data_IF_707957408674
#
_entry.id   IF_707957408674
#
_cell.length_a   1.000
_cell.length_b   1.000
_cell.length_c   1.000
_cell.angle_alpha   90.00
_cell.angle_beta   90.00
_cell.angle_gamma   90.00
#
_symmetry.space_group_name_H-M   'P 1'
#
loop_
_entity.id
_entity.type
_entity.pdbx_description
1 polymer ?
#
# COMPACT_ATOMS: atom_id res chain seq x y z
N UNK A 1 34.88 -28.63 18.72
CA UNK A 1 36.35 -28.77 17.64
C UNK A 1 35.83 -28.04 16.96
N UNK A 2 36.11 -25.95 17.01
CA UNK A 2 35.80 -25.64 15.98
C UNK A 2 37.01 -25.62 15.23
N UNK A 3 36.17 -25.42 13.69
CA UNK A 3 37.63 -25.33 12.55
C UNK A 3 38.04 -23.42 13.03
N UNK A 4 39.16 -23.28 13.57
CA UNK A 4 39.68 -21.52 13.31
C UNK A 4 39.80 -21.81 11.43
N UNK A 5 39.21 -21.16 10.76
CA UNK A 5 39.72 -20.86 9.61
C UNK A 5 40.98 -20.15 9.67
N UNK A 6 42.01 -19.88 8.48
CA UNK A 6 42.92 -19.32 8.34
C UNK A 6 42.61 -18.25 8.86
N UNK A 7 43.61 -17.17 9.33
CA UNK A 7 43.39 -15.69 9.25
C UNK A 7 44.20 -15.15 7.96
N UNK A 8 44.21 -15.24 7.16
CA UNK A 8 44.19 -14.54 5.91
C UNK A 8 42.89 -15.16 5.01
N UNK A 9 42.57 -16.21 5.40
CA UNK A 9 40.62 -16.88 4.92
C UNK A 9 40.10 -15.53 5.23
N UNK A 10 40.24 -15.35 6.68
CA UNK A 10 39.35 -14.07 7.34
C UNK A 10 39.46 -12.66 6.73
N UNK A 11 40.45 -12.17 6.81
CA UNK A 11 40.59 -10.88 5.94
C UNK A 11 40.56 -10.67 4.63
N UNK A 12 40.30 -11.85 4.17
CA UNK A 12 39.61 -12.16 2.75
C UNK A 12 38.38 -12.55 2.89
N UNK A 13 37.52 -12.83 3.26
CA UNK A 13 36.28 -13.01 3.62
C UNK A 13 35.51 -11.40 4.07
N UNK A 14 36.14 -10.71 4.71
CA UNK A 14 36.14 -9.16 5.40
C UNK A 14 35.71 -8.37 4.05
N UNK A 15 36.64 -8.39 3.20
CA UNK A 15 36.93 -7.71 1.89
C UNK A 15 35.80 -8.17 0.92
N UNK A 16 35.34 -9.29 0.88
CA UNK A 16 34.30 -9.67 0.05
C UNK A 16 32.92 -9.43 0.47
N UNK A 17 32.85 -9.05 1.70
CA UNK A 17 31.69 -8.54 2.43
C UNK A 17 31.40 -7.20 2.19
N UNK A 18 32.81 -6.30 2.11
CA UNK A 18 32.87 -4.77 2.19
C UNK A 18 32.23 -5.00 0.65
N UNK A 19 32.81 -5.51 -0.39
CA UNK A 19 32.50 -5.70 -1.83
C UNK A 19 31.23 -5.85 -2.11
N UNK A 20 30.61 -6.97 -1.50
CA UNK A 20 29.59 -7.26 -1.91
C UNK A 20 28.24 -6.15 -0.93
N UNK A 21 28.72 -5.62 -0.09
CA UNK A 21 27.43 -4.93 0.40
C UNK A 21 27.36 -3.36 -0.10
N UNK A 22 28.77 -2.96 -0.98
CA UNK A 22 28.97 -1.90 -1.51
C UNK A 22 28.22 -1.87 -3.23
N UNK A 23 28.28 -3.23 -3.68
CA UNK A 23 27.94 -3.53 -4.80
C UNK A 23 26.48 -3.95 -4.51
N UNK A 24 25.74 -3.90 -3.77
CA UNK A 24 24.35 -4.20 -3.11
C UNK A 24 24.08 -5.74 -3.69
N UNK A 25 25.27 -6.72 -3.42
CA UNK A 25 24.77 -8.04 -3.77
C UNK A 25 24.44 -8.72 -2.67
N UNK A 26 23.41 -8.25 -1.89
CA UNK A 26 22.63 -8.73 -0.59
C UNK A 26 22.69 -10.09 -0.25
N UNK A 27 22.20 -11.14 -1.12
CA UNK A 27 22.74 -12.33 -1.13
C UNK A 27 23.62 -13.27 -1.00
N UNK A 28 24.64 -12.61 -1.32
CA UNK A 28 26.10 -13.00 -1.16
C UNK A 28 26.81 -12.49 -0.14
N UNK A 29 26.19 -11.33 0.50
CA UNK A 29 26.76 -10.63 1.61
C UNK A 29 26.29 -11.57 2.92
N UNK A 30 25.16 -11.84 2.58
CA UNK A 30 24.61 -12.96 3.64
C UNK A 30 25.34 -14.23 4.09
N UNK A 31 25.81 -14.95 2.82
CA UNK A 31 26.26 -16.13 2.75
C UNK A 31 27.72 -15.54 3.11
N UNK A 32 28.51 -14.67 2.80
CA UNK A 32 30.12 -14.11 3.59
C UNK A 32 29.88 -13.79 5.01
N UNK A 33 28.81 -13.22 5.19
CA UNK A 33 28.50 -13.05 6.89
C UNK A 33 28.01 -14.09 7.56
N UNK A 34 27.45 -15.38 7.06
CA UNK A 34 27.42 -16.50 7.58
C UNK A 34 28.57 -17.65 7.84
N UNK A 35 29.37 -17.36 6.87
CA UNK A 35 31.31 -17.45 7.32
C UNK A 35 31.92 -17.38 8.68
N UNK A 36 31.90 -16.14 8.00
CA UNK A 36 32.55 -15.12 9.02
C UNK A 36 31.86 -15.24 10.26
N UNK A 37 30.24 -15.83 11.12
CA UNK A 37 29.49 -15.76 12.09
C UNK A 37 30.14 -17.12 13.09
N UNK A 38 30.48 -18.58 11.66
CA UNK A 38 30.74 -19.41 11.90
C UNK A 38 32.04 -19.30 12.77
N UNK A 39 33.07 -18.47 12.30
CA UNK A 39 34.43 -17.99 13.19
C UNK A 39 34.32 -17.23 14.46
N UNK A 40 33.78 -16.53 14.22
CA UNK A 40 33.40 -15.36 15.64
C UNK A 40 32.12 -15.21 15.74
N UNK A 41 31.46 -16.24 16.57
CA UNK A 41 29.94 -16.36 16.44
C UNK A 41 29.29 -15.41 17.51
N UNK A 42 30.17 -14.36 18.15
CA UNK A 42 30.03 -13.37 19.48
C UNK A 42 30.22 -12.25 18.93
N UNK A 43 30.84 -11.92 17.90
CA UNK A 43 30.84 -10.72 16.59
C UNK A 43 29.60 -9.62 16.57
N UNK A 44 29.11 -9.10 17.49
CA UNK A 44 27.97 -8.45 17.36
C UNK A 44 27.81 -7.55 16.35
N UNK A 45 28.89 -6.90 15.48
CA UNK A 45 29.19 -6.60 14.63
C UNK A 45 28.81 -7.46 12.94
N UNK A 46 28.90 -8.40 13.27
CA UNK A 46 28.49 -8.75 12.73
C UNK A 46 26.90 -9.56 12.52
N UNK A 47 26.87 -10.26 13.24
CA UNK A 47 25.89 -10.07 13.80
C UNK A 47 24.16 -9.25 13.78
N UNK A 48 24.69 -8.12 13.79
CA UNK A 48 23.91 -6.54 13.44
C UNK A 48 24.05 -6.56 11.86
N UNK A 49 25.54 -6.68 11.42
CA UNK A 49 25.11 -6.55 9.67
C UNK A 49 24.15 -7.92 9.34
N UNK A 50 24.52 -9.05 9.70
CA UNK A 50 23.48 -10.26 9.16
C UNK A 50 22.35 -10.10 9.55
N UNK A 51 21.62 -9.40 10.91
CA UNK A 51 20.01 -9.06 10.81
C UNK A 51 19.62 -8.71 9.82
N UNK A 52 20.46 -7.47 9.10
CA UNK A 52 19.95 -6.27 8.53
C UNK A 52 20.21 -6.96 7.51
N UNK A 53 20.65 -7.88 6.94
CA UNK A 53 20.86 -8.60 5.44
C UNK A 53 19.98 -9.36 5.49
N UNK A 54 19.39 -10.56 6.53
CA UNK A 54 18.41 -11.12 6.35
C UNK A 54 17.18 -10.61 6.27
N UNK A 55 16.82 -9.56 6.80
CA UNK A 55 15.90 -8.49 6.80
C UNK A 55 15.92 -8.01 5.46
N UNK A 56 16.34 -7.25 4.85
CA UNK A 56 16.48 -6.86 3.26
C UNK A 56 16.09 -7.96 2.78
N UNK A 57 16.79 -9.47 2.67
CA UNK A 57 16.83 -10.60 1.85
C UNK A 57 15.19 -11.09 2.25
N UNK A 58 14.81 -10.62 2.97
CA UNK A 58 13.09 -11.35 3.22
C UNK A 58 12.91 -12.64 4.31
N UNK A 59 14.05 -12.57 5.04
CA UNK A 59 14.44 -14.06 5.66
C UNK A 59 14.44 -13.77 7.09
N UNK A 60 12.90 -13.49 7.53
CA UNK A 60 12.58 -13.23 8.51
C UNK A 60 12.63 -14.13 9.68
N UNK A 61 12.60 -15.71 9.24
CA UNK A 61 12.91 -16.33 10.84
C UNK A 61 14.64 -16.41 11.08
N UNK A 62 15.26 -16.18 9.82
CA UNK A 62 16.45 -15.86 10.49
C UNK A 62 17.31 -15.10 11.15
N UNK A 63 16.41 -13.40 10.50
CA UNK A 63 16.52 -12.35 11.22
C UNK A 63 16.09 -12.55 12.88
N UNK A 64 14.87 -12.91 13.14
CA UNK A 64 14.58 -13.33 14.39
C UNK A 64 15.19 -14.24 15.34
N UNK A 65 16.11 -15.28 14.63
CA UNK A 65 17.50 -15.62 15.59
C UNK A 65 18.21 -15.05 15.80
N UNK A 66 18.68 -14.27 14.89
CA UNK A 66 20.21 -13.30 14.99
C UNK A 66 19.68 -12.02 15.64
N UNK A 67 18.51 -11.89 15.60
CA UNK A 67 17.62 -11.25 17.11
C UNK A 67 17.76 -11.67 18.22
N UNK A 68 18.07 -12.96 18.72
CA UNK A 68 17.77 -13.33 19.73
C UNK A 68 19.66 -14.06 19.97
N UNK A 69 20.62 -14.01 19.50
CA UNK A 69 21.85 -14.16 19.58
C UNK A 69 22.03 -12.71 19.75
N UNK A 70 21.85 -11.84 19.38
CA UNK A 70 22.18 -10.03 20.21
C UNK A 70 21.73 -9.62 21.38
N UNK A 71 20.32 -10.57 21.34
CA UNK A 71 19.80 -10.15 23.12
C UNK A 71 20.80 -10.78 24.34
N UNK A 72 20.85 -12.20 23.71
CA UNK A 72 21.86 -12.87 24.68
C UNK A 72 23.13 -11.98 25.00
N UNK A 73 23.88 -11.33 24.02
CA UNK A 73 25.18 -10.49 24.02
C UNK A 73 25.44 -9.32 25.02
N UNK A 74 24.23 -8.20 24.62
CA UNK A 74 23.91 -7.12 24.88
C UNK A 74 23.01 -6.67 25.52
N UNK A 75 21.60 -7.54 25.92
CA UNK A 75 20.74 -7.89 26.23
C UNK A 75 19.61 -7.05 25.62
N UNK A 76 18.72 -6.77 26.31
CA UNK A 76 17.57 -6.41 26.07
C UNK A 76 17.16 -4.94 25.97
N UNK A 77 16.83 -4.35 24.56
CA UNK A 77 16.37 -3.02 24.69
C UNK A 77 15.13 -2.49 23.80
N UNK A 78 14.77 -1.21 23.96
CA UNK A 78 13.20 -1.20 23.76
C UNK A 78 13.63 -1.27 22.01
N UNK A 79 14.43 -0.53 21.38
CA UNK A 79 14.87 -0.94 20.05
C UNK A 79 15.02 -2.52 19.57
N UNK A 80 15.76 -2.95 19.66
CA UNK A 80 15.54 -5.01 19.94
C UNK A 80 14.12 -4.99 19.95
N UNK A 81 13.18 -4.97 20.76
CA UNK A 81 12.18 -5.38 21.15
C UNK A 81 10.98 -4.62 19.71
N UNK A 82 11.31 -3.58 19.67
CA UNK A 82 10.62 -3.06 18.21
C UNK A 82 10.96 -4.01 16.70
N UNK A 83 12.47 -4.47 16.70
CA UNK A 83 12.47 -4.64 15.82
C UNK A 83 12.10 -6.10 15.61
N UNK A 84 12.27 -7.18 17.06
CA UNK A 84 11.99 -8.26 17.23
C UNK A 84 10.15 -7.71 17.12
N UNK A 85 9.48 -7.50 17.38
CA UNK A 85 8.17 -7.17 16.89
C UNK A 85 7.98 -6.91 15.78
N UNK A 86 8.29 -6.17 15.28
CA UNK A 86 8.34 -5.93 13.42
C UNK A 86 8.53 -7.42 13.07
N UNK A 87 9.47 -8.62 12.79
CA UNK A 87 9.76 -9.68 12.96
C UNK A 87 8.56 -10.36 12.81
N UNK A 88 7.84 -10.68 14.06
CA UNK A 88 7.06 -10.86 14.19
C UNK A 88 5.65 -10.69 13.40
N UNK A 89 5.24 -9.36 13.10
CA UNK A 89 3.94 -9.32 11.87
C UNK A 89 4.32 -10.11 10.59
N UNK A 90 5.65 -9.67 10.26
CA UNK A 90 6.39 -10.40 8.93
C UNK A 90 6.03 -11.53 8.80
N UNK A 91 6.22 -12.49 10.14
CA UNK A 91 6.10 -13.43 10.35
C UNK A 91 4.78 -14.04 10.71
N UNK A 92 3.51 -13.20 10.05
CA UNK A 92 2.17 -13.75 10.63
C UNK A 92 1.73 -14.05 11.75
N UNK A 93 3.03 -13.27 12.34
CA UNK A 93 2.11 -13.66 14.00
C UNK A 93 1.68 -12.41 14.85
N UNK A 94 0.94 -11.77 15.04
CA UNK A 94 0.61 -10.52 15.71
C UNK A 94 0.24 -10.61 16.90
N UNK A 95 0.21 -11.78 17.39
CA UNK A 95 0.12 -12.37 19.15
C UNK A 95 1.31 -11.92 19.71
N UNK A 96 2.58 -12.66 19.15
CA UNK A 96 3.90 -12.43 19.56
C UNK A 96 4.47 -10.84 19.31
N UNK A 97 3.81 -10.34 18.57
CA UNK A 97 4.35 -8.64 18.10
C UNK A 97 4.02 -7.98 19.03
N UNK A 98 2.74 -7.88 19.52
CA UNK A 98 1.99 -6.83 20.18
C UNK A 98 2.51 -7.36 21.72
N UNK A 99 2.80 -9.16 22.40
CA UNK A 99 3.14 -9.51 23.78
C UNK A 99 4.63 -8.93 23.59
N UNK A 100 5.40 -8.76 22.19
CA UNK A 100 6.54 -7.89 22.55
C UNK A 100 6.81 -6.59 22.97
N UNK A 101 5.87 -6.07 22.21
CA UNK A 101 5.69 -4.82 22.81
C UNK A 101 5.07 -4.25 23.90
N UNK A 102 4.52 -5.33 24.37
CA UNK A 102 4.16 -4.96 26.01
C UNK A 102 5.37 -4.92 27.25
N UNK A 103 6.01 -6.28 26.60
CA UNK A 103 7.42 -5.92 27.58
C UNK A 103 7.92 -4.78 27.27
N UNK A 104 8.14 -4.52 26.04
CA UNK A 104 8.78 -3.23 25.93
C UNK A 104 8.10 -1.98 26.52
N UNK A 105 6.82 -1.88 26.81
CA UNK A 105 6.88 -0.98 27.35
C UNK A 105 6.65 -0.68 28.73
N UNK A 106 6.66 -2.09 29.30
CA UNK A 106 6.67 -2.21 30.89
C UNK A 106 8.23 -1.43 31.16
N UNK A 107 9.16 -1.94 30.15
CA UNK A 107 10.77 -1.18 30.35
C UNK A 107 10.55 0.20 30.66
N UNK A 108 9.71 0.98 29.05
CA UNK A 108 9.30 2.34 28.95
C UNK A 108 8.43 3.27 28.50
N UNK A 109 7.20 3.03 29.32
CA UNK A 109 5.82 3.30 28.86
C UNK A 109 6.00 4.84 29.12
N UNK A 110 7.13 5.82 28.75
CA UNK A 110 6.62 6.68 28.28
C UNK A 110 7.37 6.81 26.15
N UNK A 111 7.66 5.95 26.05
CA UNK A 111 8.85 5.91 24.88
C UNK A 111 7.62 6.08 23.35
N UNK A 112 7.29 7.25 22.76
CA UNK A 112 6.33 7.34 21.73
C UNK A 112 6.12 6.31 20.65
N UNK A 113 8.30 5.82 19.97
CA UNK A 113 7.86 4.71 19.31
C UNK A 113 7.07 3.40 20.26
N UNK A 114 7.30 2.97 21.44
CA UNK A 114 6.46 1.49 21.77
C UNK A 114 4.63 2.64 21.63
N UNK A 115 4.66 3.00 22.42
CA UNK A 115 3.25 3.50 22.35
C UNK A 115 2.42 3.76 20.78
N UNK A 116 3.32 3.87 19.93
CA UNK A 116 2.82 4.08 18.74
C UNK A 116 2.73 2.46 17.85
N UNK A 117 3.85 1.76 18.22
CA UNK A 117 4.00 0.53 17.78
C UNK A 117 2.88 -0.28 18.59
N UNK A 118 2.51 0.14 20.04
CA UNK A 118 1.33 -0.80 20.56
C UNK A 118 -0.45 -0.32 19.92
N UNK A 119 -0.46 0.76 19.63
CA UNK A 119 -1.92 1.53 19.11
C UNK A 119 -1.76 0.78 17.70
N UNK A 120 -0.92 0.62 16.65
CA UNK A 120 -0.94 0.20 15.42
C UNK A 120 -1.21 -1.00 15.48
N UNK A 121 -0.79 -1.80 16.28
CA UNK A 121 -1.09 -3.42 16.27
C UNK A 121 -2.32 -3.54 16.91
N UNK A 122 -2.61 -2.64 17.79
CA UNK A 122 -3.99 -3.22 18.35
C UNK A 122 -5.21 -2.81 17.42
N UNK A 123 -5.02 -1.57 17.06
CA UNK A 123 -5.46 -1.04 15.73
C UNK A 123 -5.99 -2.35 14.53
N UNK A 124 -4.75 -2.95 14.04
CA UNK A 124 -4.96 -4.13 13.30
C UNK A 124 -5.08 -5.50 13.86
N UNK A 125 -5.26 -5.65 15.14
CA UNK A 125 -6.15 -6.36 15.74
C UNK A 125 -7.38 -6.30 16.07
N UNK A 126 -8.09 -5.12 15.83
CA UNK A 126 -9.41 -4.63 15.86
C UNK A 126 -9.65 -4.51 17.55
N UNK A 127 -8.58 -4.01 18.52
CA UNK A 127 -8.60 -4.11 19.95
C UNK A 127 -8.74 -2.48 20.13
N UNK A 128 -9.19 -1.57 18.85
CA UNK A 128 -9.73 -0.62 19.16
C UNK A 128 -9.66 0.50 20.46
N UNK A 129 -10.44 -0.17 21.73
CA UNK A 129 -10.78 0.00 22.74
C UNK A 129 -9.89 0.40 23.71
N UNK A 130 -8.53 -0.34 23.63
CA UNK A 130 -7.12 -1.12 24.33
C UNK A 130 -6.23 0.70 23.67
N UNK A 131 -6.65 0.68 22.23
CA UNK A 131 -5.52 1.26 21.33
C UNK A 131 -5.73 2.56 21.68
N UNK A 132 -7.13 3.17 22.07
CA UNK A 132 -7.40 4.62 22.69
C UNK A 132 -6.69 4.66 23.51
N UNK A 133 -6.67 4.01 24.62
CA UNK A 133 -5.80 4.08 26.21
C UNK A 133 -4.48 4.66 25.70
N UNK A 134 -3.89 3.83 24.88
CA UNK A 134 -2.40 4.14 24.81
C UNK A 134 -1.65 5.61 23.75
N UNK A 135 -3.01 5.38 22.86
CA UNK A 135 -2.91 6.84 22.18
C UNK A 135 -3.16 7.63 22.90
N UNK A 136 -4.10 7.99 23.50
CA UNK A 136 -3.73 9.21 24.83
C UNK A 136 -2.90 9.47 25.64
N UNK A 137 -2.07 8.67 26.11
CA UNK A 137 -0.78 8.85 26.24
C UNK A 137 0.10 9.63 25.82
N UNK A 138 0.29 9.22 23.58
CA UNK A 138 1.33 9.48 22.99
C UNK A 138 0.38 11.19 22.72
N UNK A 139 -0.55 11.74 22.57
CA UNK A 139 -1.26 12.96 22.54
C UNK A 139 -1.29 13.50 23.92
N UNK A 140 -1.10 13.16 25.23
CA UNK A 140 -1.07 13.87 26.61
C UNK A 140 0.61 14.58 27.09
N UNK A 141 1.49 13.31 26.37
CA UNK A 141 2.90 13.06 26.49
C UNK A 141 3.68 13.64 25.60
N UNK A 142 3.44 13.68 24.56
CA UNK A 142 3.77 13.96 23.14
C UNK A 142 2.86 14.95 22.66
N UNK A 143 2.68 16.21 22.67
CA UNK A 143 1.58 16.81 22.14
C UNK A 143 1.94 18.06 20.52
N UNK A 144 3.48 17.22 20.46
CA UNK A 144 4.25 18.24 19.26
C UNK A 144 4.75 16.90 18.74
N UNK A 145 4.36 15.74 18.55
CA UNK A 145 4.23 14.47 17.58
C UNK A 145 2.57 14.10 16.87
N UNK A 146 3.36 14.41 15.47
CA UNK A 146 1.76 13.86 14.89
C UNK A 146 0.61 12.81 15.03
N UNK A 147 1.87 11.76 15.65
CA UNK A 147 1.48 9.95 15.53
C UNK A 147 -0.06 10.21 16.41
N UNK A 148 -0.49 10.70 17.35
CA UNK A 148 -1.33 10.54 18.54
C UNK A 148 -2.32 10.82 17.49
N UNK A 149 -2.46 12.17 16.62
CA UNK A 149 -3.41 12.19 15.81
C UNK A 149 -4.07 12.13 14.54
N UNK A 150 -2.96 11.31 13.74
CA UNK A 150 -2.83 10.00 12.89
C UNK A 150 -3.25 8.95 13.45
N UNK A 151 -3.52 8.20 14.64
CA UNK A 151 -3.68 7.31 15.05
C UNK A 151 -5.22 7.24 14.90
N UNK A 152 -5.73 8.34 15.87
CA UNK A 152 -6.81 8.91 16.06
C UNK A 152 -7.85 8.84 14.40
N UNK A 153 -7.09 9.56 13.53
CA UNK A 153 -7.63 9.38 12.48
C UNK A 153 -7.95 8.27 11.57
N UNK A 154 -6.57 7.57 11.39
CA UNK A 154 -6.92 6.45 11.08
C UNK A 154 -7.89 5.05 11.86
N UNK A 155 -8.30 5.43 12.81
CA UNK A 155 -9.10 4.89 13.77
C UNK A 155 -10.60 5.40 13.39
N UNK A 156 -10.69 6.08 13.07
CA UNK A 156 -11.81 7.12 12.62
C UNK A 156 -12.39 6.89 11.56
N UNK A 157 -10.90 6.71 10.24
CA UNK A 157 -11.45 6.61 8.75
C UNK A 157 -11.47 4.71 8.64
N UNK A 158 -10.65 3.74 9.37
CA UNK A 158 -11.15 1.99 9.70
C UNK A 158 -12.54 2.11 10.24
N UNK A 159 -12.81 2.96 10.66
CA UNK A 159 -14.64 3.02 11.65
C UNK A 159 -15.71 3.62 10.49
N UNK A 160 -15.01 4.21 8.99
CA UNK A 160 -15.87 4.76 8.10
C UNK A 160 -16.42 6.00 8.77
N UNK A 161 -15.41 6.87 9.00
CA UNK A 161 -16.69 8.26 9.35
C UNK A 161 -15.28 9.54 8.85
N UNK A 162 -14.77 9.62 7.70
CA UNK A 162 -13.59 10.55 7.90
C UNK A 162 -14.08 11.75 7.92
N UNK A 163 -15.81 12.08 8.51
CA UNK A 163 -15.74 13.27 9.30
C UNK A 163 -14.72 13.61 10.37
N UNK A 164 -15.03 12.54 11.58
CA UNK A 164 -14.24 12.44 12.56
C UNK A 164 -12.77 12.25 12.52
N UNK A 165 -12.23 11.52 11.29
CA UNK A 165 -10.04 11.93 11.12
C UNK A 165 -10.55 13.59 10.29
N UNK A 166 -10.93 14.27 9.72
CA UNK A 166 -10.53 15.59 9.45
C UNK A 166 -10.81 16.68 11.15
N UNK A 167 -12.07 16.48 11.95
CA UNK A 167 -12.24 17.21 13.26
C UNK A 167 -10.80 16.84 13.84
N UNK A 168 -10.26 15.92 13.74
CA UNK A 168 -9.00 15.20 14.48
C UNK A 168 -7.92 16.21 13.79
N UNK A 169 -8.16 16.09 12.96
CA UNK A 169 -6.38 16.08 12.22
C UNK A 169 -5.94 17.91 11.98
N UNK A 170 -7.51 18.38 11.73
CA UNK A 170 -7.58 20.07 10.76
C UNK A 170 -7.21 21.07 11.91
N UNK A 171 -7.34 20.91 13.23
CA UNK A 171 -7.08 21.90 13.54
C UNK A 171 -5.69 22.15 14.24
N UNK A 172 -4.96 20.82 13.58
CA UNK A 172 -3.53 20.82 13.60
C UNK A 172 -2.80 21.00 12.91
N UNK A 173 -3.54 21.08 11.89
CA UNK A 173 -3.33 21.38 9.99
C UNK A 173 -1.57 22.12 10.07
N UNK A 174 -1.87 23.51 10.59
CA UNK A 174 -1.04 24.14 10.07
C UNK A 174 0.72 23.83 11.30
N UNK A 175 0.66 22.93 12.34
CA UNK A 175 1.55 22.35 13.08
C UNK A 175 2.24 21.24 11.90
N UNK A 176 0.96 20.68 11.68
CA UNK A 176 2.06 19.47 11.34
C UNK A 176 1.93 19.33 9.64
N UNK A 177 1.80 21.05 9.00
CA UNK A 177 1.66 21.42 7.45
C UNK A 177 3.33 20.35 6.47
N UNK A 178 4.02 19.64 7.23
CA UNK A 178 4.87 19.21 6.46
C UNK A 178 5.09 17.83 6.45
N UNK A 179 3.92 17.24 7.28
CA UNK A 179 3.41 15.94 7.45
C UNK A 179 3.02 15.30 6.47
N UNK A 180 3.36 14.06 5.87
CA UNK A 180 2.52 13.34 4.51
C UNK A 180 1.41 12.62 4.79
N UNK A 181 2.00 12.12 6.29
CA UNK A 181 1.05 11.22 6.55
C UNK A 181 -0.53 12.05 6.89
N UNK A 182 -0.16 13.05 8.05
CA UNK A 182 -1.36 14.02 7.81
C UNK A 182 -1.85 14.65 6.67
N UNK A 183 -1.39 14.92 5.69
CA UNK A 183 -1.99 16.15 4.53
C UNK A 183 -2.35 14.80 3.86
N UNK A 184 -1.78 13.36 3.45
CA UNK A 184 -2.87 12.23 2.88
C UNK A 184 -3.89 11.97 3.86
N UNK A 185 -4.24 11.72 4.77
CA UNK A 185 -5.27 11.17 5.94
C UNK A 185 -6.61 12.33 5.25
N UNK A 186 -5.83 13.61 5.59
CA UNK A 186 -7.32 14.73 5.28
C UNK A 186 -7.37 14.30 3.64
N UNK A 187 -6.58 14.89 2.90
CA UNK A 187 -6.88 14.46 1.61
C UNK A 187 -8.09 13.39 1.24
N UNK A 188 -7.63 12.30 1.94
CA UNK A 188 -8.35 11.14 1.42
C UNK A 188 -9.56 11.17 2.17
N UNK A 189 -9.56 12.03 3.47
CA UNK A 189 -10.87 12.25 4.68
C UNK A 189 -12.17 12.94 3.70
N UNK A 190 -11.41 14.28 3.02
CA UNK A 190 -12.00 14.99 2.00
C UNK A 190 -12.53 14.18 0.84
N UNK A 191 -12.02 13.26 0.68
CA UNK A 191 -12.39 12.65 -1.00
C UNK A 191 -13.52 11.73 -0.54
N UNK A 192 -13.49 10.77 0.94
CA UNK A 192 -14.85 10.31 0.85
C UNK A 192 -15.77 10.98 1.22
N UNK A 193 -15.94 12.58 1.87
CA UNK A 193 -16.91 12.75 1.82
C UNK A 193 -17.70 14.03 0.32
N UNK A 194 -16.82 13.65 -0.74
CA UNK A 194 -17.21 14.17 -2.17
C UNK A 194 -15.99 15.65 -1.56
N UNK A 195 -15.74 16.13 -0.35
CA UNK A 195 -14.98 17.71 -1.05
C UNK A 195 -14.14 17.58 -1.69
N UNK A 196 -13.85 17.32 -3.18
CA UNK A 196 -13.18 17.50 -3.99
C UNK A 196 -11.85 18.79 -3.75
N UNK A 197 -12.51 20.05 -3.07
CA UNK A 197 -11.98 20.81 -3.71
C UNK A 197 -10.45 21.03 -2.36
N UNK A 198 -10.64 20.37 -1.24
CA UNK A 198 -10.57 19.90 -0.20
C UNK A 198 -9.30 19.45 0.23
N UNK A 199 -9.79 18.03 -0.82
CA UNK A 199 -8.92 16.67 -0.87
C UNK A 199 -8.12 17.10 -1.99
N UNK A 200 -8.32 17.89 -2.80
CA UNK A 200 -7.22 18.22 -3.86
C UNK A 200 -6.36 18.82 -3.01
N UNK A 201 -6.76 19.87 -2.51
CA UNK A 201 -5.32 20.53 -2.02
C UNK A 201 -4.53 19.86 -0.84
N UNK A 202 -5.11 18.90 0.06
CA UNK A 202 -4.73 18.30 0.73
C UNK A 202 -3.16 17.00 -0.18
N UNK A 203 -3.87 16.54 -0.66
CA UNK A 203 -3.16 15.52 -1.64
C UNK A 203 -2.12 16.15 -2.60
N UNK A 204 -2.35 17.23 -3.02
CA UNK A 204 -1.28 17.93 -3.38
C UNK A 204 -0.16 18.16 -2.98
N UNK A 205 -0.21 18.86 -1.47
CA UNK A 205 0.68 18.90 -0.36
C UNK A 205 1.20 18.16 0.22
N UNK A 206 0.21 16.20 0.05
CA UNK A 206 1.17 15.33 0.77
C UNK A 206 2.12 14.97 -0.42
N UNK A 207 1.89 15.19 -1.96
CA UNK A 207 2.57 15.13 -2.92
C UNK A 207 4.12 15.15 -3.47
N UNK A 208 4.01 16.62 -2.84
CA UNK A 208 4.84 18.07 -2.71
C UNK A 208 6.04 17.38 -1.72
N UNK A 209 5.68 16.87 -0.88
CA UNK A 209 6.30 16.53 0.74
C UNK A 209 6.48 15.10 0.06
N UNK A 210 6.20 14.28 -0.49
CA UNK A 210 6.85 12.77 -0.95
C UNK A 210 6.19 12.63 -2.22
N UNK A 211 7.03 13.29 -3.67
CA UNK A 211 6.66 13.03 -4.64
C UNK A 211 6.30 11.62 -5.51
N UNK A 212 7.11 10.77 -4.97
CA UNK A 212 7.36 9.29 -5.00
C UNK A 212 5.66 8.74 -4.79
N UNK A 213 4.76 8.85 -3.67
CA UNK A 213 3.68 7.97 -3.31
C UNK A 213 2.30 7.63 -4.49
N UNK A 214 2.63 6.71 -4.71
CA UNK A 214 1.84 5.73 -5.83
C UNK A 214 0.29 6.14 -5.52
N UNK A 215 0.28 5.72 -3.87
CA UNK A 215 -1.02 6.21 -3.65
C UNK A 215 -1.66 7.82 -3.79
N UNK A 216 -1.22 8.57 -3.63
CA UNK A 216 -1.14 9.95 -3.54
C UNK A 216 -1.26 10.27 -5.45
N UNK A 217 -0.62 9.96 -5.78
CA UNK A 217 -0.98 9.81 -7.30
C UNK A 217 -2.20 9.34 -8.24
N UNK A 218 -2.55 7.97 -7.97
CA UNK A 218 -3.55 7.39 -7.99
C UNK A 218 -4.80 8.18 -7.11
N UNK A 219 -4.43 8.79 -5.93
CA UNK A 219 -6.25 9.50 -5.01
C UNK A 219 -5.84 10.98 -6.03
N UNK A 220 -4.76 11.18 -6.53
CA UNK A 220 -5.37 12.91 -7.42
C UNK A 220 -5.85 12.80 -8.73
N UNK A 221 -5.22 11.51 -9.35
CA UNK A 221 -5.62 11.26 -10.47
C UNK A 221 -7.47 10.82 -11.05
N UNK A 222 -7.51 10.74 -9.58
CA UNK A 222 -9.22 10.05 -9.67
C UNK A 222 -10.08 11.51 -9.61
N UNK A 223 -9.24 12.03 -8.82
CA UNK A 223 -9.96 13.77 -8.28
C UNK A 223 -10.42 14.56 -9.68
N UNK A 224 -8.75 14.88 -10.32
CA UNK A 224 -8.64 15.10 -11.38
C UNK A 224 -9.85 14.76 -12.72
N UNK A 225 -10.20 13.70 -12.50
CA UNK A 225 -11.11 12.85 -13.33
C UNK A 225 -12.64 13.57 -13.09
N UNK A 226 -12.85 12.99 -11.27
CA UNK A 226 -14.15 13.30 -10.81
C UNK A 226 -14.31 14.86 -11.23
N UNK A 227 -13.37 15.96 -11.37
CA UNK A 227 -13.44 17.45 -11.40
C UNK A 227 -13.14 18.10 -12.85
N UNK A 228 -13.36 16.91 -13.86
CA UNK A 228 -13.28 17.14 -15.55
C UNK A 228 -11.78 17.49 -16.19
N UNK A 229 -10.68 17.43 -14.85
CA UNK A 229 -9.20 18.35 -14.97
C UNK A 229 -8.55 17.18 -15.62
N UNK A 230 -8.75 16.49 -16.97
CA UNK A 230 -8.35 15.50 -17.56
C UNK A 230 -7.40 15.41 -18.21
N UNK A 231 -6.18 16.77 -18.40
CA UNK A 231 -4.83 16.96 -18.61
C UNK A 231 -4.01 16.90 -17.46
N UNK A 232 -4.25 16.66 -16.25
CA UNK A 232 -3.98 16.50 -14.78
C UNK A 232 -3.84 14.99 -14.67
N UNK A 233 -5.41 14.37 -15.02
CA UNK A 233 -5.23 13.22 -14.67
C UNK A 233 -4.44 12.10 -15.57
N UNK A 234 -4.60 12.69 -17.25
CA UNK A 234 -3.96 11.73 -17.68
C UNK A 234 -2.62 11.54 -17.72
N UNK A 235 -1.59 13.11 -17.28
CA UNK A 235 -0.54 12.92 -16.72
C UNK A 235 0.23 12.39 -15.75
N UNK A 236 -1.11 11.93 -14.45
CA UNK A 236 -0.36 11.00 -13.45
C UNK A 236 -0.47 9.90 -13.53
N UNK A 237 -1.79 9.50 -14.76
CA UNK A 237 -1.78 8.31 -14.81
C UNK A 237 -0.50 7.41 -15.59
N UNK A 238 0.10 8.30 -16.58
CA UNK A 238 1.26 8.11 -17.58
C UNK A 238 2.35 8.12 -16.80
N UNK A 239 2.62 9.14 -16.17
CA UNK A 239 3.12 8.87 -14.89
C UNK A 239 4.16 7.77 -13.71
N UNK A 240 2.76 7.17 -13.27
CA UNK A 240 2.27 6.35 -12.66
C UNK A 240 2.77 4.45 -13.38
N UNK A 241 2.04 4.46 -15.08
CA UNK A 241 2.48 3.67 -15.75
C UNK A 241 3.87 3.39 -16.48
N UNK A 242 4.66 4.63 -16.63
CA UNK A 242 6.04 4.93 -16.65
C UNK A 242 7.25 4.90 -15.10
N UNK A 243 6.68 4.95 -14.33
CA UNK A 243 7.47 4.95 -13.29
C UNK A 243 7.19 3.10 -12.88
N UNK A 244 6.16 2.11 -12.89
CA UNK A 244 5.74 1.09 -12.62
C UNK A 244 5.03 0.59 -13.49
N UNK A 245 5.59 0.07 -14.28
CA UNK A 245 5.07 -0.87 -15.28
C UNK A 245 4.17 -2.46 -15.01
N UNK A 246 4.24 -2.66 -13.87
CA UNK A 246 3.38 -3.47 -13.07
C UNK A 246 1.83 -2.89 -12.45
N UNK A 247 1.89 -1.54 -12.78
CA UNK A 247 0.80 -0.89 -12.06
C UNK A 247 -0.61 -1.57 -12.90
N UNK A 248 -1.24 -2.43 -12.57
CA UNK A 248 -2.45 -2.75 -13.00
C UNK A 248 -3.90 -1.59 -13.04
N UNK A 249 -3.57 -1.19 -11.77
CA UNK A 249 -4.72 -0.21 -11.47
C UNK A 249 -4.50 0.92 -12.39
N UNK A 250 -3.29 1.50 -12.30
CA UNK A 250 -2.96 2.62 -13.10
C UNK A 250 -3.30 2.26 -14.38
N UNK A 251 -3.36 0.87 -15.21
CA UNK A 251 -3.53 0.74 -16.71
C UNK A 251 -5.36 0.92 -16.55
N UNK A 252 -5.74 0.05 -15.58
CA UNK A 252 -7.33 0.34 -15.49
C UNK A 252 -8.06 1.44 -15.03
N UNK A 253 -7.45 2.23 -14.60
CA UNK A 253 -8.50 3.52 -14.09
C UNK A 253 -7.90 4.41 -15.50
N UNK A 254 -6.70 4.32 -15.59
CA UNK A 254 -6.59 5.23 -16.82
C UNK A 254 -7.58 4.69 -18.73
N UNK A 255 -7.41 3.93 -18.41
CA UNK A 255 -8.86 3.26 -19.62
C UNK A 255 -10.32 3.35 -19.21
N UNK A 256 -10.67 3.40 -17.84
CA UNK A 256 -11.84 3.69 -17.32
C UNK A 256 -11.84 5.10 -17.60
N UNK A 257 -11.34 6.21 -17.40
CA UNK A 257 -11.36 8.13 -17.59
C UNK A 257 -10.70 7.87 -19.29
N UNK A 258 -10.56 7.21 -20.05
CA UNK A 258 -10.80 7.35 -21.83
C UNK A 258 -12.38 7.05 -21.74
N UNK A 259 -12.25 6.33 -21.28
CA UNK A 259 -13.87 5.91 -22.11
C UNK A 259 -15.20 6.63 -21.21
N UNK A 260 -15.10 6.92 -20.11
CA UNK A 260 -15.88 8.09 -19.40
C UNK A 260 -16.69 8.92 -20.07
N UNK A 261 -15.08 9.51 -21.04
CA UNK A 261 -15.24 11.01 -21.84
C UNK A 261 -15.38 10.72 -23.12
N UNK A 262 -16.08 9.33 -23.35
CA UNK A 262 -15.93 8.80 -24.48
C UNK A 262 -14.93 9.24 -26.02
N UNK A 263 -13.07 8.77 -25.44
CA UNK A 263 -12.19 9.17 -26.17
C UNK A 263 -10.88 8.26 -26.20
N UNK A 264 -11.01 7.65 -27.63
CA UNK A 264 -10.00 6.91 -27.18
C UNK A 264 -9.86 5.62 -27.18
N UNK A 265 -10.45 4.91 -27.43
CA UNK A 265 -11.44 3.60 -27.25
C UNK A 265 -10.49 2.75 -27.46
N UNK A 266 -10.04 2.46 -28.38
CA UNK A 266 -9.14 1.79 -28.99
C UNK A 266 -7.47 1.52 -28.10
N UNK A 267 -7.43 2.64 -27.48
CA UNK A 267 -6.31 2.94 -26.76
C UNK A 267 -6.53 2.42 -25.03
N UNK A 268 -7.60 2.93 -24.56
CA UNK A 268 -8.50 2.96 -23.81
C UNK A 268 -8.63 0.80 -23.22
N UNK A 269 -8.81 0.35 -24.76
CA UNK A 269 -9.15 -1.19 -24.59
C UNK A 269 -7.56 -1.77 -24.46
N UNK A 270 -6.39 -1.04 -24.95
CA UNK A 270 -5.49 -1.78 -24.64
C UNK A 270 -4.43 -1.76 -23.52
N UNK A 271 -4.88 -0.51 -22.91
CA UNK A 271 -4.68 -0.04 -21.35
C UNK A 271 -5.59 -0.92 -20.17
N UNK A 272 -6.78 -1.44 -20.50
CA UNK A 272 -7.99 -2.16 -20.17
C UNK A 272 -7.20 -4.18 -20.26
N UNK A 273 -6.77 -4.47 -21.34
CA UNK A 273 -5.92 -5.18 -21.79
C UNK A 273 -4.68 -5.49 -20.86
N UNK A 274 -3.90 -4.89 -20.64
CA UNK A 274 -2.39 -4.70 -20.08
C UNK A 274 -3.22 -4.71 -18.54
N UNK A 275 -3.87 -4.06 -17.73
CA UNK A 275 -4.41 -4.39 -16.61
C UNK A 275 -4.82 -5.97 -16.41
N UNK A 276 -5.64 -6.45 -16.90
CA UNK A 276 -6.13 -7.86 -17.09
C UNK A 276 -5.37 -8.71 -17.49
N UNK A 277 -3.89 -8.87 -18.37
CA UNK A 277 -2.75 -9.47 -18.48
C UNK A 277 -1.96 -9.57 -16.70
N UNK A 278 -1.88 -8.22 -16.51
CA UNK A 278 -1.30 -8.11 -14.77
C UNK A 278 -2.29 -9.08 -13.47
N UNK A 279 -3.43 -8.81 -13.76
CA UNK A 279 -4.61 -9.51 -12.58
C UNK A 279 -5.52 -10.10 -13.32
N UNK A 280 -5.55 -10.80 -13.71
CA UNK A 280 -6.40 -11.99 -14.76
C UNK A 280 -7.85 -11.96 -14.15
N UNK A 281 -8.14 -12.15 -12.63
CA UNK A 281 -8.88 -12.25 -11.84
C UNK A 281 -9.52 -10.67 -11.24
N UNK A 282 -9.41 -9.51 -12.11
CA UNK A 282 -10.12 -8.75 -11.41
C UNK A 282 -11.73 -8.77 -11.97
N UNK A 283 -12.35 -8.66 -11.22
CA UNK A 283 -14.08 -8.22 -11.27
C UNK A 283 -13.62 -6.70 -12.11
N UNK A 284 -13.32 -5.75 -11.10
CA UNK A 284 -12.96 -4.83 -11.68
C UNK A 284 -12.33 -4.57 -13.48
N UNK A 285 -11.49 -5.10 -13.65
CA UNK A 285 -10.89 -5.23 -14.95
C UNK A 285 -11.74 -5.26 -16.09
N UNK A 286 -12.20 -6.72 -15.65
CA UNK A 286 -13.16 -7.46 -16.65
C UNK A 286 -14.34 -6.48 -16.94
N UNK A 287 -14.77 -5.66 -15.92
CA UNK A 287 -15.91 -4.89 -16.32
C UNK A 287 -15.76 -4.01 -17.05
N UNK A 288 -14.72 -2.88 -17.16
CA UNK A 288 -13.77 -2.08 -17.49
C UNK A 288 -13.64 -2.28 -18.89
N UNK A 289 -13.46 -3.62 -19.47
CA UNK A 289 -13.13 -4.31 -20.91
C UNK A 289 -14.66 -4.23 -21.49
N UNK A 290 -15.27 -4.79 -20.53
CA UNK A 290 -16.92 -4.68 -21.06
C UNK A 290 -17.66 -3.80 -21.32
N UNK A 291 -17.06 -2.77 -20.62
CA UNK A 291 -17.51 -1.25 -20.56
C UNK A 291 -17.18 -0.35 -21.82
N UNK A 292 -15.78 -0.65 -22.33
CA UNK A 292 -15.03 -0.13 -23.00
C UNK A 292 -15.86 -0.73 -24.54
N UNK A 293 -15.84 -2.24 -24.58
CA UNK A 293 -16.73 -2.71 -25.70
C UNK A 293 -18.30 -2.19 -26.12
N UNK A 294 -19.07 -2.02 -24.95
CA UNK A 294 -20.10 -1.16 -24.96
C UNK A 294 -20.33 -0.47 -25.27
N UNK A 295 -19.12 0.84 -25.33
CA UNK A 295 -18.87 2.16 -26.35
C UNK A 295 -18.63 1.93 -27.22
N UNK A 296 -18.16 1.06 -27.68
CA UNK A 296 -17.70 0.81 -28.92
C UNK A 296 -18.68 -0.26 -30.29
N UNK A 297 -20.34 -0.06 -29.04
CA UNK A 297 -21.32 -0.80 -29.56
C UNK A 297 -20.91 -2.18 -29.90
N UNK A 298 -19.79 -3.28 -29.84
CA UNK A 298 -19.87 -4.49 -29.40
C UNK A 298 -20.53 -5.38 -28.45
N UNK A 299 -21.53 -4.82 -28.17
CA UNK A 299 -22.41 -5.86 -27.36
C UNK A 299 -22.07 -7.04 -26.78
N UNK A 300 -22.24 -8.47 -27.65
CA UNK A 300 -21.44 -9.35 -27.79
C UNK A 300 -20.24 -9.59 -26.67
N UNK A 301 -19.02 -8.58 -26.89
CA UNK A 301 -18.09 -8.79 -26.30
C UNK A 301 -18.34 -8.03 -24.67
N UNK A 302 -19.09 -7.49 -24.95
CA UNK A 302 -19.33 -6.44 -23.70
C UNK A 302 -20.49 -7.49 -22.70
N UNK A 303 -21.29 -8.46 -23.10
CA UNK A 303 -22.04 -8.91 -22.41
C UNK A 303 -21.13 -10.18 -21.69
N UNK A 304 -19.75 -10.64 -22.42
CA UNK A 304 -19.23 -11.76 -22.44
C UNK A 304 -18.42 -11.07 -20.76
N UNK A 305 -17.50 -10.12 -21.48
CA UNK A 305 -16.99 -9.66 -20.52
C UNK A 305 -17.32 -9.37 -18.89
N UNK A 306 -18.91 -8.32 -19.25
CA UNK A 306 -19.32 -8.44 -17.68
C UNK A 306 -20.19 -9.52 -17.07
N UNK A 307 -20.31 -10.21 -17.92
CA UNK A 307 -20.70 -11.81 -16.85
C UNK A 307 -19.29 -12.49 -16.36
N UNK A 308 -18.58 -12.50 -17.21
CA UNK A 308 -17.41 -13.01 -16.61
C UNK A 308 -17.10 -12.03 -15.18
N UNK A 309 -16.47 -11.09 -15.23
CA UNK A 309 -16.94 -9.45 -14.08
C UNK A 309 -17.79 -10.40 -12.82
N UNK A 310 -19.36 -10.63 -13.49
CA UNK A 310 -20.18 -10.90 -12.51
C UNK A 310 -19.93 -12.45 -11.75
N UNK A 311 -19.38 -13.15 -12.34
CA UNK A 311 -19.02 -14.71 -11.99
C UNK A 311 -17.77 -14.60 -10.71
N UNK A 312 -16.63 -13.51 -10.96
CA UNK A 312 -15.70 -13.07 -9.78
C UNK A 312 -16.39 -12.46 -8.83
N UNK A 313 -17.29 -11.51 -9.01
CA UNK A 313 -18.60 -10.40 -7.58
C UNK A 313 -19.70 -10.09 -8.12
N UNK A 314 -20.17 -11.04 -7.78
CA UNK A 314 -22.06 -11.19 -7.81
C UNK A 314 -22.38 -9.73 -7.54
N UNK A 315 -21.76 -9.62 -6.28
CA UNK A 315 -22.39 -8.94 -5.17
C UNK A 315 -22.03 -7.23 -5.92
N UNK A 316 -21.37 -7.04 -6.65
CA UNK A 316 -20.98 -5.79 -7.09
C UNK A 316 -21.86 -5.24 -7.63
N UNK A 317 -22.69 -3.81 -7.32
CA UNK A 317 -24.07 -3.34 -7.99
C UNK A 317 -23.30 -2.60 -9.09
N UNK A 318 -22.27 -2.05 -9.72
CA UNK A 318 -21.73 -0.90 -10.45
C UNK A 318 -21.54 -1.94 -11.74
N UNK A 319 -21.16 -3.22 -11.84
CA UNK A 319 -21.10 -4.58 -12.75
C UNK A 319 -22.76 -4.90 -12.97
N UNK A 320 -23.80 -4.80 -12.33
CA UNK A 320 -24.67 -5.12 -12.27
C UNK A 320 -25.66 -3.67 -13.25
N UNK A 321 -25.11 -2.91 -12.68
CA UNK A 321 -26.24 -1.86 -13.49
C UNK A 321 -25.45 -1.79 -15.07
N UNK A 322 -24.22 -1.75 -15.21
CA UNK A 322 -23.18 -1.50 -16.44
C UNK A 322 -24.17 -3.33 -17.46
N UNK A 323 -24.08 -4.21 -16.82
CA UNK A 323 -24.89 -5.38 -17.81
C UNK A 323 -26.42 -5.23 -18.00
N UNK A 324 -27.32 -4.45 -17.33
CA UNK A 324 -28.24 -3.84 -17.45
C UNK A 324 -28.46 -2.91 -18.19
N UNK A 325 -27.57 -2.14 -18.05
CA UNK A 325 -27.51 -0.97 -19.28
C UNK A 325 -27.25 -1.41 -20.65
N UNK A 326 -26.33 -2.50 -20.61
CA UNK A 326 -26.24 -3.03 -21.91
C UNK A 326 -26.78 -3.89 -23.05
N UNK A 327 -27.65 -4.65 -21.70
CA UNK A 327 -28.54 -5.45 -21.69
C UNK A 327 -30.00 -4.35 -22.72
N UNK A 328 -30.07 -3.81 -22.04
CA UNK A 328 -31.47 -2.39 -22.82
C UNK A 328 -31.20 -1.76 -23.78
N UNK A 329 -30.02 -1.10 -24.25
CA UNK A 329 -29.39 -0.99 -25.56
C UNK A 329 -29.11 -1.94 -26.56
N UNK A 330 -28.72 -2.88 -26.21
CA UNK A 330 -28.61 -4.01 -27.22
C UNK A 330 -30.31 -4.53 -27.88
N UNK A 331 -30.93 -4.83 -27.01
CA UNK A 331 -32.60 -4.90 -27.31
C UNK A 331 -33.32 -3.61 -27.85
N UNK A 332 -32.51 -2.23 -27.78
CA UNK A 332 -33.49 -1.17 -28.26
C UNK A 332 -32.69 -1.12 -29.58
N UNK A 333 -31.51 -1.51 -30.14
CA UNK A 333 -30.84 -1.64 -31.40
C UNK A 333 -31.42 -2.35 -32.09
N UNK A 334 -31.09 -3.77 -31.52
CA UNK A 334 -31.69 -4.62 -32.43
C UNK A 334 -33.64 -4.30 -32.84
N UNK A 335 -34.15 -4.02 -31.95
CA UNK A 335 -36.41 -3.55 -32.27
C UNK A 335 -35.85 -2.96 -33.11
N UNK A 336 -35.09 -1.66 -33.05
CA UNK A 336 -35.22 -0.58 -34.45
C UNK A 336 -34.31 -1.57 -35.69
N UNK A 337 -33.63 -2.03 -35.75
CA UNK A 337 -32.88 -2.66 -37.15
C UNK A 337 -34.31 -3.43 -38.03
N UNK A 338 -34.99 -4.14 -36.82
CA UNK A 338 -36.25 -4.90 -37.44
C UNK A 338 -37.08 -4.06 -38.09
N UNK A 339 -37.66 -2.61 -37.26
CA UNK A 339 -38.63 -2.32 -38.10
C UNK A 339 -38.03 -1.10 -38.81
N UNK A 340 -36.53 -1.34 -39.29
CA UNK A 340 -36.59 -0.37 -40.51
C UNK A 340 -35.95 -1.99 -42.13
N UNK A 341 -36.43 -2.81 -41.34
CA UNK A 341 -36.62 -4.18 -42.63
C UNK A 341 -37.85 -3.90 -42.89
N UNK A 342 -38.68 -4.26 -41.71
CA UNK A 342 -40.14 -4.08 -41.93
C UNK A 342 -40.65 -3.14 -42.45
N UNK A 343 -39.96 -1.92 -42.77
CA UNK A 343 -40.69 -0.95 -43.50
C UNK A 343 -40.26 -0.19 -45.20
N UNK A 344 -39.09 -1.11 -45.70
CA UNK A 344 -38.36 -1.42 -46.76
C UNK A 344 -38.74 -2.62 -47.60
N UNK A 345 -39.80 -3.37 -47.47
CA UNK A 345 -40.84 -3.95 -48.23
C UNK A 345 -42.14 -3.51 -48.30
#
# INVERSE_FOLDING_TARGET
QGHEIDPMAVNGLEQALQIALTTSQFYRAEEICDLLIMDDPVNLELLETMRDLTLYNGNYEKSLEIVGKIEKLKGVDSNLLIQKSALYEELENPGLALETMYIAFEQDSQNVDILHRLVTLLIGQERSQEAIIYNQRIIDNHPNDSRGFINNAVMAMSGKKPEEAIQVLQPHEERFSQDFTVQYLLGTAFYQIKDFINSKLHLSKALSIYPQSRNTKHNLALIHDSTGDWVESDKLYIDLISTDSTDAQAYNNYAYSLVERDRDFEFALELAQNAIRLEPKSAAYLDTIGWIYFKMNNFDEALRYIRESLNIDSSNETIKEHLNEVIKVRAKVNGQAIQQVENQD
#
